data_IF_252084915623
#
_entry.id   IF_252084915623
#
_cell.length_a   1.000
_cell.length_b   1.000
_cell.length_c   1.000
_cell.angle_alpha   90.00
_cell.angle_beta   90.00
_cell.angle_gamma   90.00
#
_symmetry.space_group_name_H-M   'P 1'
#
loop_
_entity.id
_entity.type
_entity.pdbx_description
1 polymer ?
#
# COMPACT_ATOMS: atom_id res chain seq x y z
N UNK A 1 15.01 1.24 -23.55
CA UNK A 1 14.25 0.72 -22.58
C UNK A 1 13.13 0.04 -23.26
N UNK A 2 12.93 -1.49 -23.14
CA UNK A 2 11.27 -2.33 -23.85
C UNK A 2 10.52 -1.17 -22.70
N UNK A 3 9.43 -0.98 -23.46
CA UNK A 3 8.53 -0.44 -22.89
C UNK A 3 7.36 -1.76 -22.76
N UNK A 4 7.25 -2.17 -23.94
CA UNK A 4 6.66 -3.81 -23.21
C UNK A 4 6.78 -4.11 -22.28
N UNK A 5 8.14 -4.74 -21.99
CA UNK A 5 8.69 -5.58 -20.58
C UNK A 5 8.23 -5.03 -19.98
N UNK A 6 8.88 -3.84 -19.05
CA UNK A 6 8.25 -2.58 -18.08
C UNK A 6 6.89 -2.99 -18.01
N UNK A 7 5.69 -2.57 -18.88
CA UNK A 7 4.57 -3.02 -18.75
C UNK A 7 4.48 -4.63 -18.39
N UNK A 8 4.81 -5.48 -18.73
CA UNK A 8 4.49 -6.96 -18.58
C UNK A 8 5.00 -6.90 -17.13
N UNK A 9 6.42 -6.11 -16.25
CA UNK A 9 6.45 -6.63 -15.60
C UNK A 9 5.92 -6.26 -14.18
N UNK A 10 5.19 -4.51 -14.62
CA UNK A 10 4.27 -4.43 -13.84
C UNK A 10 3.27 -4.66 -13.57
N UNK A 11 2.43 -5.49 -14.40
CA UNK A 11 1.21 -6.15 -14.78
C UNK A 11 1.44 -7.73 -13.60
N UNK A 12 2.57 -8.00 -14.12
CA UNK A 12 3.10 -9.51 -12.92
C UNK A 12 3.16 -9.20 -11.60
N UNK A 13 3.79 -8.49 -11.50
CA UNK A 13 4.32 -7.80 -9.51
C UNK A 13 2.99 -7.40 -9.00
N UNK A 14 2.08 -6.78 -10.15
CA UNK A 14 0.49 -6.31 -9.42
C UNK A 14 -0.18 -7.55 -8.53
N UNK A 15 -0.44 -8.82 -9.56
CA UNK A 15 -0.48 -10.09 -9.35
C UNK A 15 0.05 -10.72 -8.47
N UNK A 16 1.31 -10.84 -8.32
CA UNK A 16 1.93 -11.22 -7.24
C UNK A 16 1.98 -10.75 -5.97
N UNK A 17 2.06 -9.23 -5.56
CA UNK A 17 1.69 -8.10 -4.70
C UNK A 17 -0.02 -8.16 -4.22
N UNK A 18 -0.65 -8.48 -4.86
CA UNK A 18 -2.50 -8.35 -4.78
C UNK A 18 -3.16 -8.76 -3.15
N UNK A 19 -1.90 -10.00 -2.64
CA UNK A 19 -2.37 -10.83 -1.20
C UNK A 19 -1.93 -9.38 0.01
N UNK A 20 -1.07 -8.90 -0.56
CA UNK A 20 -0.53 -7.81 0.29
C UNK A 20 -1.05 -6.58 0.25
N UNK A 21 -1.71 -6.18 -1.06
CA UNK A 21 -2.67 -5.45 -1.04
C UNK A 21 -4.15 -5.52 0.03
N UNK A 22 -4.51 -6.73 -0.50
CA UNK A 22 -5.72 -7.22 0.44
C UNK A 22 -5.46 -7.18 1.93
N UNK A 23 -4.53 -7.41 2.42
CA UNK A 23 -4.04 -7.61 3.67
C UNK A 23 -4.10 -5.64 4.24
N UNK A 24 -3.31 -4.85 3.58
CA UNK A 24 -2.92 -3.61 3.96
C UNK A 24 -4.31 -3.15 4.33
N UNK A 25 -5.29 -3.48 2.82
CA UNK A 25 -6.65 -2.61 2.95
C UNK A 25 -7.45 -3.01 4.09
N UNK A 26 -6.88 -4.50 4.48
CA UNK A 26 -7.85 -5.14 5.54
C UNK A 26 -7.66 -4.36 7.19
N UNK A 27 -6.13 -4.30 7.43
CA UNK A 27 -5.62 -3.39 8.21
C UNK A 27 -5.96 -1.74 8.21
N UNK A 28 -6.56 -1.07 7.48
CA UNK A 28 -6.94 0.07 7.29
C UNK A 28 -8.64 -0.20 7.65
N UNK A 29 -8.80 -1.03 7.28
CA UNK A 29 -10.03 -1.50 7.78
C UNK A 29 -10.35 -1.48 9.58
N UNK A 30 -9.40 -2.52 10.12
CA UNK A 30 -9.64 -2.34 11.67
C UNK A 30 -9.09 -1.37 12.10
N UNK A 31 -7.72 -0.79 11.80
CA UNK A 31 -7.68 0.71 12.05
C UNK A 31 -8.88 1.77 12.16
N UNK A 32 -9.45 1.87 11.51
CA UNK A 32 -10.81 2.86 10.74
C UNK A 32 -12.25 2.25 12.14
N UNK A 33 -12.23 0.86 12.80
CA UNK A 33 -12.99 0.31 13.67
C UNK A 33 -12.83 0.90 15.04
N UNK A 34 -11.32 0.62 15.20
CA UNK A 34 -10.77 0.88 16.40
C UNK A 34 -10.87 2.41 17.00
N UNK A 35 -10.53 3.35 15.47
CA UNK A 35 -10.81 4.76 15.82
C UNK A 35 -12.23 4.88 15.80
N UNK A 36 -13.42 4.37 15.30
CA UNK A 36 -14.84 4.77 15.12
C UNK A 36 -14.73 3.94 17.08
N UNK A 37 -14.55 3.10 17.28
CA UNK A 37 -14.74 2.38 19.01
C UNK A 37 -14.20 3.59 19.98
N UNK A 38 -13.40 3.95 20.02
CA UNK A 38 -12.18 5.18 20.35
C UNK A 38 -12.92 6.52 20.48
N UNK A 39 -13.02 7.01 19.70
CA UNK A 39 -14.02 7.98 19.37
C UNK A 39 -15.30 8.17 20.15
N UNK A 40 -15.91 7.37 19.98
CA UNK A 40 -17.31 6.94 20.85
C UNK A 40 -17.11 6.89 22.58
N UNK A 41 -15.93 7.05 22.88
CA UNK A 41 -15.61 6.90 24.22
C UNK A 41 -15.14 8.01 25.08
N UNK A 42 -14.20 8.60 24.52
CA UNK A 42 -13.46 10.29 24.18
C UNK A 42 -14.51 11.24 23.82
N UNK A 43 -15.11 12.16 24.10
CA UNK A 43 -16.31 13.47 24.01
C UNK A 43 -15.65 14.42 23.35
N UNK A 44 -13.56 13.96 22.98
CA UNK A 44 -13.08 15.13 23.10
C UNK A 44 -11.20 15.04 22.30
N UNK A 45 -12.05 13.95 20.83
CA UNK A 45 -10.91 14.21 19.83
C UNK A 45 -10.50 15.22 19.14
N UNK A 46 -9.74 16.13 19.27
CA UNK A 46 -9.05 17.13 18.99
C UNK A 46 -8.27 16.92 17.60
N UNK A 47 -8.75 18.10 16.33
CA UNK A 47 -8.21 18.29 14.74
C UNK A 47 -6.49 17.11 14.91
N UNK A 48 -5.90 17.65 16.02
CA UNK A 48 -4.80 16.98 15.50
C UNK A 48 -4.46 15.07 15.59
N UNK A 49 -5.31 14.40 16.64
CA UNK A 49 -5.44 13.01 16.73
C UNK A 49 -6.32 12.41 15.43
N UNK A 50 -7.02 13.26 14.94
CA UNK A 50 -7.79 13.00 13.37
C UNK A 50 -6.98 13.03 12.61
N UNK A 51 -5.89 13.92 12.32
CA UNK A 51 -4.76 13.80 11.17
C UNK A 51 -3.85 13.02 11.44
N UNK A 52 -2.83 12.63 12.90
CA UNK A 52 -2.43 11.59 12.61
C UNK A 52 -3.04 9.84 12.51
N UNK A 53 -4.08 9.65 12.82
CA UNK A 53 -4.95 8.71 11.97
C UNK A 53 -4.79 8.37 10.38
N UNK A 54 -5.49 9.88 10.10
CA UNK A 54 -5.50 10.06 8.46
C UNK A 54 -4.10 9.81 7.56
N UNK A 55 -3.30 10.40 8.08
CA UNK A 55 -1.92 9.96 7.99
C UNK A 55 -1.28 8.40 8.12
N UNK A 56 -1.27 7.91 8.87
CA UNK A 56 -0.98 6.37 9.24
C UNK A 56 -1.84 5.98 8.10
N UNK A 57 -3.03 6.23 8.02
CA UNK A 57 -3.79 5.12 6.68
C UNK A 57 -3.03 5.25 5.65
N UNK A 58 -2.60 6.67 5.39
CA UNK A 58 -2.18 6.68 4.12
C UNK A 58 -0.93 6.28 4.33
N UNK A 59 -0.12 6.04 4.74
CA UNK A 59 1.79 5.42 4.51
C UNK A 59 1.25 3.61 4.81
N UNK A 60 0.00 3.33 5.28
CA UNK A 60 -0.09 2.09 5.57
C UNK A 60 -0.50 1.46 3.96
N UNK A 61 -1.45 2.39 3.26
CA UNK A 61 -1.83 2.36 2.02
C UNK A 61 -0.86 2.28 0.94
N UNK A 62 0.31 3.41 0.97
CA UNK A 62 1.45 3.94 0.43
C UNK A 62 2.34 2.60 0.13
N UNK A 63 2.91 1.99 1.12
CA UNK A 63 3.70 0.69 1.51
C UNK A 63 2.98 -0.17 0.48
N UNK A 64 2.56 -1.02 -0.16
CA UNK A 64 2.23 -1.77 -1.31
C UNK A 64 2.86 -0.89 -2.60
N UNK A 65 2.30 0.11 -2.61
CA UNK A 65 2.65 0.80 -3.89
C UNK A 65 4.13 0.99 -4.05
N UNK A 66 4.96 1.34 -2.99
CA UNK A 66 6.56 1.61 -3.28
C UNK A 66 7.03 0.36 -3.27
N UNK A 67 6.46 -1.25 -2.55
CA UNK A 67 6.94 -2.17 -2.87
C UNK A 67 7.12 -2.98 -4.08
N UNK A 68 5.66 -2.58 -5.13
CA UNK A 68 5.19 -2.77 -6.40
C UNK A 68 6.06 -2.07 -6.81
N UNK A 69 6.59 -0.66 -7.24
CA UNK A 69 7.13 -0.06 -7.94
C UNK A 69 8.96 -0.45 -8.02
N UNK A 70 8.76 -0.61 -6.77
CA UNK A 70 10.29 -1.62 -6.58
C UNK A 70 10.35 -3.07 -7.24
N UNK A 71 9.73 -4.05 -6.89
CA UNK A 71 9.57 -4.94 -7.55
C UNK A 71 9.37 -5.17 -8.76
N UNK A 72 8.61 -4.50 -9.56
CA UNK A 72 8.58 -4.00 -10.70
C UNK A 72 10.06 -4.01 -11.57
N UNK A 73 10.65 -2.69 -10.44
CA UNK A 73 12.18 -2.95 -11.88
C UNK A 73 13.23 -3.32 -11.52
N UNK A 74 12.86 -4.29 -9.81
CA UNK A 74 13.97 -5.29 -9.94
C UNK A 74 13.69 -6.39 -11.27
N UNK A 75 12.14 -7.31 -11.15
CA UNK A 75 12.06 -8.08 -11.88
C UNK A 75 12.37 -7.45 -13.62
N UNK A 76 11.97 -5.97 -14.49
CA UNK A 76 12.72 -5.82 -15.46
C UNK A 76 14.20 -5.50 -15.48
N UNK A 77 15.16 -5.54 -14.72
CA UNK A 77 16.45 -5.53 -14.39
C UNK A 77 16.72 -6.94 -14.88
N UNK A 78 16.29 -7.67 -13.99
CA UNK A 78 16.72 -9.87 -14.66
C UNK A 78 16.56 -9.67 -15.54
N UNK A 79 14.79 -8.95 -16.06
CA UNK A 79 14.68 -10.07 -17.30
C UNK A 79 15.73 -9.24 -18.53
N UNK A 80 15.89 -7.95 -18.48
CA UNK A 80 16.42 -7.47 -19.09
C UNK A 80 18.17 -7.48 -19.48
N UNK A 81 18.57 -8.59 -18.34
CA UNK A 81 19.88 -9.13 -18.86
C UNK A 81 19.59 -10.88 -19.12
N UNK A 82 18.43 -11.44 -19.10
CA UNK A 82 17.64 -12.70 -19.67
C UNK A 82 17.79 -13.02 -21.08
N UNK A 83 17.33 -11.84 -21.61
CA UNK A 83 16.75 -11.65 -23.02
C UNK A 83 18.13 -10.44 -23.69
#
# INVERSE_FOLDING_TARGET
>A
MNYFLVCLCVVLTFFLLLPFYKKMYSVVKDMDKEFSIGVKQEDGFTNGAQGNFFIAKFYVMLLPIVCHLIASFLLYLLLSKLI
#
